data_IF_147813018614
#
_entry.id   IF_147813018614
#
_cell.length_a   1.000
_cell.length_b   1.000
_cell.length_c   1.000
_cell.angle_alpha   90.00
_cell.angle_beta   90.00
_cell.angle_gamma   90.00
#
_symmetry.space_group_name_H-M   'P 1'
#
loop_
_entity.id
_entity.type
_entity.pdbx_description
1 polymer ?
#
# COMPACT_ATOMS: atom_id res chain seq x y z
N UNK A 1 4.12 -18.79 28.86
CA UNK A 1 3.38 -19.12 27.54
C UNK A 1 4.01 -18.89 26.26
N UNK A 2 4.04 -19.49 25.49
CA UNK A 2 4.40 -19.45 24.15
C UNK A 2 3.70 -18.32 23.42
N UNK A 3 4.05 -17.33 22.55
CA UNK A 3 3.49 -16.78 22.30
C UNK A 3 2.59 -17.03 21.08
N UNK A 4 1.49 -16.95 21.21
CA UNK A 4 0.08 -17.11 20.69
C UNK A 4 0.76 -16.65 19.35
N UNK A 5 1.03 -17.39 18.25
CA UNK A 5 1.14 -16.86 16.88
C UNK A 5 -0.13 -16.53 16.47
N UNK A 6 -0.28 -15.45 16.21
CA UNK A 6 -1.67 -15.25 15.16
C UNK A 6 -1.08 -15.55 13.90
N UNK A 7 -2.48 -16.26 13.30
CA UNK A 7 -2.37 -16.63 11.96
C UNK A 7 -1.92 -15.26 10.76
N UNK A 8 -1.12 -15.62 9.86
CA UNK A 8 -1.20 -14.45 8.35
C UNK A 8 -2.14 -13.74 8.45
N UNK A 9 -3.85 -14.71 8.02
CA UNK A 9 -4.94 -14.09 7.78
C UNK A 9 -5.67 -13.04 8.72
N UNK A 10 -5.29 -13.18 9.69
CA UNK A 10 -5.77 -12.09 10.75
C UNK A 10 -4.38 -10.57 10.95
N UNK A 11 -3.03 -10.55 9.84
CA UNK A 11 -2.09 -9.63 10.36
C UNK A 11 -2.99 -8.44 9.37
N UNK A 12 -2.40 -7.18 9.95
CA UNK A 12 -2.62 -5.95 8.92
C UNK A 12 -1.60 -5.50 9.18
N UNK A 13 -0.66 -4.88 8.20
CA UNK A 13 0.02 -3.98 8.22
C UNK A 13 -0.24 -2.30 7.99
N UNK A 14 0.19 -0.93 8.41
CA UNK A 14 -0.57 -0.19 7.66
C UNK A 14 0.92 0.78 7.47
N UNK A 15 0.82 1.32 6.56
CA UNK A 15 2.36 2.26 5.87
C UNK A 15 2.05 3.71 6.31
N UNK A 16 3.02 4.37 6.42
CA UNK A 16 3.03 5.42 7.50
C UNK A 16 1.61 5.86 8.24
N UNK A 17 1.27 4.69 9.19
CA UNK A 17 0.52 4.59 10.22
C UNK A 17 0.21 5.88 11.21
N UNK A 18 1.07 6.61 11.57
CA UNK A 18 0.99 7.44 12.15
C UNK A 18 0.80 7.00 13.94
N UNK A 19 0.08 7.50 14.68
CA UNK A 19 -0.10 7.05 15.79
C UNK A 19 -1.38 6.01 15.98
N UNK A 20 -1.97 5.68 14.78
CA UNK A 20 -3.56 5.14 14.93
C UNK A 20 -3.60 3.92 13.33
N UNK A 21 -3.16 3.14 13.36
CA UNK A 21 -3.00 2.11 12.32
C UNK A 21 -4.62 2.41 11.32
N UNK A 22 -4.53 2.75 10.06
CA UNK A 22 -5.49 2.05 9.01
C UNK A 22 -6.04 0.82 9.13
N UNK A 23 -6.82 0.07 9.12
CA UNK A 23 -7.15 -1.14 9.00
C UNK A 23 -8.32 -1.05 8.09
N UNK A 24 -8.67 -1.30 6.85
CA UNK A 24 -9.60 -1.20 5.97
C UNK A 24 -10.52 -2.61 6.14
N UNK A 25 -9.99 -4.04 6.03
CA UNK A 25 -10.19 -5.00 6.19
C UNK A 25 -10.31 -5.61 7.26
N UNK A 26 -10.07 -4.91 8.59
CA UNK A 26 -10.83 -4.92 10.09
C UNK A 26 -10.04 -6.17 10.80
N UNK A 27 -9.12 -6.60 10.09
CA UNK A 27 -7.78 -7.54 10.52
C UNK A 27 -7.73 -7.31 12.49
N UNK A 28 -7.81 -8.11 13.29
CA UNK A 28 -7.52 -8.40 14.41
C UNK A 28 -5.51 -8.19 15.10
N UNK A 29 -5.24 -8.13 14.40
CA UNK A 29 -3.86 -8.04 15.09
C UNK A 29 -3.20 -7.12 13.58
N UNK A 30 -3.05 -5.62 14.41
CA UNK A 30 -2.88 -4.79 13.68
C UNK A 30 -1.14 -4.50 14.23
N UNK A 31 -0.55 -4.27 12.44
CA UNK A 31 1.12 -3.47 13.00
C UNK A 31 0.94 -2.24 11.92
N UNK A 32 2.19 -1.52 12.27
CA UNK A 32 2.65 -0.37 11.78
C UNK A 32 3.95 0.02 11.28
N UNK A 33 3.84 0.74 10.77
CA UNK A 33 5.35 1.39 10.07
C UNK A 33 5.46 2.80 10.06
N UNK A 34 6.39 3.88 10.42
CA UNK A 34 6.20 5.07 10.27
C UNK A 34 7.69 5.64 10.30
N UNK A 35 7.75 6.66 9.57
CA UNK A 35 9.32 7.00 9.61
C UNK A 35 9.73 7.93 10.99
N UNK A 36 9.23 8.10 11.73
CA UNK A 36 8.79 8.88 12.94
C UNK A 36 8.62 7.58 14.04
N UNK A 37 9.35 8.21 15.03
CA UNK A 37 9.62 6.77 16.16
C UNK A 37 8.25 7.29 17.12
N UNK A 38 7.60 6.30 17.54
CA UNK A 38 6.23 6.67 18.04
C UNK A 38 6.67 6.08 19.92
N UNK A 39 5.91 7.08 21.08
CA UNK A 39 6.07 6.27 22.30
C UNK A 39 5.95 4.34 22.02
N UNK A 40 6.53 3.64 23.37
CA UNK A 40 6.32 1.97 23.58
C UNK A 40 4.91 1.94 23.89
N UNK A 41 4.07 2.54 24.09
CA UNK A 41 2.82 2.58 24.54
C UNK A 41 1.39 2.25 23.73
N UNK A 42 1.93 1.88 22.39
CA UNK A 42 1.10 1.45 21.50
C UNK A 42 0.04 0.37 21.64
N UNK A 43 -0.89 0.64 21.08
CA UNK A 43 -2.52 -1.04 21.03
C UNK A 43 -1.55 -1.86 19.99
N UNK A 44 -0.88 -1.50 19.04
CA UNK A 44 -0.41 -2.03 18.03
C UNK A 44 1.22 -2.68 17.75
N UNK A 45 2.12 -3.52 17.31
CA UNK A 45 3.37 -3.58 16.82
C UNK A 45 3.68 -2.80 15.76
N UNK A 46 4.76 -1.51 16.75
CA UNK A 46 5.06 -0.65 15.53
C UNK A 46 6.86 -0.88 15.33
N UNK A 47 6.84 -0.11 13.91
CA UNK A 47 8.01 -0.44 13.44
C UNK A 47 8.74 0.92 13.35
N UNK A 48 10.22 1.40 13.67
CA UNK A 48 10.71 3.19 12.87
C UNK A 48 11.27 2.60 12.14
N UNK A 49 11.07 3.07 10.30
CA UNK A 49 11.58 2.32 9.27
C UNK A 49 11.22 4.02 8.03
N UNK A 50 12.74 4.58 7.58
CA UNK A 50 12.96 4.82 6.55
C UNK A 50 12.64 4.20 5.03
N UNK A 51 11.39 4.05 4.64
CA UNK A 51 11.07 3.03 3.86
C UNK A 51 11.44 3.37 2.06
N UNK A 52 11.98 4.56 2.15
CA UNK A 52 12.76 5.32 0.95
C UNK A 52 13.85 4.73 0.60
N UNK A 53 14.58 3.88 1.49
CA UNK A 53 15.59 3.43 2.19
C UNK A 53 16.00 1.84 2.74
N UNK A 54 14.78 1.79 3.99
CA UNK A 54 15.09 0.52 4.54
C UNK A 54 13.87 -0.76 3.81
N UNK A 55 14.13 -1.79 3.98
CA UNK A 55 13.32 -2.62 3.83
C UNK A 55 11.74 -2.89 4.66
N UNK A 56 10.75 -2.78 4.43
CA UNK A 56 9.88 -3.13 5.58
C UNK A 56 10.27 -4.32 6.65
N UNK A 57 10.47 -3.81 7.72
CA UNK A 57 11.17 -4.71 8.80
C UNK A 57 10.39 -5.95 9.19
N UNK A 58 9.28 -6.47 8.22
CA UNK A 58 9.13 -8.02 8.64
C UNK A 58 9.21 -9.11 8.46
N UNK A 59 8.60 -10.34 8.23
CA UNK A 59 9.37 -11.70 7.15
C UNK A 59 8.26 -11.36 6.08
N UNK A 60 8.80 -12.55 5.00
CA UNK A 60 8.20 -12.74 3.97
C UNK A 60 6.43 -13.25 4.17
N UNK A 61 5.71 -13.19 3.35
CA UNK A 61 4.60 -13.73 3.60
C UNK A 61 3.82 -13.47 5.31
N UNK A 62 3.61 -12.11 5.80
CA UNK A 62 3.75 -12.53 7.34
C UNK A 62 2.32 -11.55 7.20
N UNK A 63 1.75 -10.77 6.56
CA UNK A 63 0.49 -9.88 6.22
C UNK A 63 -0.32 -10.66 5.73
N UNK A 64 -1.73 -10.63 5.50
CA UNK A 64 -3.10 -10.63 5.00
C UNK A 64 -3.53 -9.90 4.34
N UNK A 65 -2.92 -8.39 4.84
CA UNK A 65 -3.29 -7.18 4.39
C UNK A 65 -2.25 -5.93 4.69
N UNK A 66 -1.69 -5.42 3.47
CA UNK A 66 -1.09 -4.23 4.10
C UNK A 66 -1.87 -2.87 3.39
N UNK A 67 -2.30 -1.71 4.20
CA UNK A 67 -2.18 -0.39 3.74
C UNK A 67 -1.40 0.70 3.63
N UNK A 68 -1.66 2.07 2.78
CA UNK A 68 -1.11 3.00 2.89
C UNK A 68 -2.37 3.69 2.21
N UNK A 69 -2.38 4.86 3.71
CA UNK A 69 -3.69 5.68 2.88
C UNK A 69 -2.50 7.77 3.18
N UNK A 70 -2.52 7.80 2.39
CA UNK A 70 -1.94 9.64 2.17
C UNK A 70 -0.24 9.17 2.24
N UNK A 71 -0.01 7.96 1.18
CA UNK A 71 1.71 8.08 1.72
C UNK A 71 2.66 6.93 0.64
N UNK A 72 2.04 6.53 -0.52
CA UNK A 72 2.29 6.59 -1.65
C UNK A 72 3.35 7.83 -2.62
N UNK A 73 2.47 8.57 -2.35
CA UNK A 73 2.57 10.30 -3.12
C UNK A 73 4.09 10.72 -2.47
N UNK A 74 4.79 9.84 -1.04
CA UNK A 74 5.58 11.12 -0.74
C UNK A 74 6.70 9.95 -1.22
N UNK A 75 6.70 9.07 -1.45
CA UNK A 75 7.88 8.00 -1.90
C UNK A 75 8.89 8.70 -2.94
N UNK A 76 9.82 8.92 -3.00
CA UNK A 76 10.64 9.29 -4.08
C UNK A 76 10.63 8.39 -5.28
N UNK A 77 10.59 8.48 -6.56
CA UNK A 77 10.91 8.15 -7.59
C UNK A 77 11.85 7.56 -7.93
N UNK A 78 13.38 8.29 -7.74
CA UNK A 78 14.32 8.14 -7.97
C UNK A 78 15.05 9.00 -7.55
N UNK A 79 15.99 8.54 -6.92
CA UNK A 79 17.43 8.67 -6.12
C UNK A 79 18.25 8.40 -6.56
N UNK A 80 19.71 9.11 -6.17
CA UNK A 80 21.03 8.56 -6.80
C UNK A 80 21.60 7.67 -5.56
N UNK A 81 22.12 6.44 -5.62
CA UNK A 81 22.17 5.49 -5.15
C UNK A 81 23.87 6.14 -4.23
N UNK A 82 24.58 5.12 -3.37
CA UNK A 82 25.52 5.61 -2.12
C UNK A 82 26.40 5.28 -2.80
N UNK A 83 26.43 5.07 -3.98
CA UNK A 83 27.76 4.66 -5.22
C UNK A 83 27.87 5.55 -6.22
N UNK A 84 28.69 6.44 -6.81
CA UNK A 84 28.82 7.57 -8.16
C UNK A 84 28.39 6.30 -9.05
N UNK A 85 27.43 7.31 -10.09
CA UNK A 85 26.54 6.31 -11.31
C UNK A 85 25.44 5.21 -10.67
N UNK A 86 25.58 5.05 -9.79
CA UNK A 86 24.24 4.02 -9.39
C UNK A 86 22.86 5.00 -9.16
N UNK A 87 22.08 4.16 -9.50
CA UNK A 87 20.51 4.93 -9.22
C UNK A 87 19.48 4.19 -8.65
N UNK A 88 18.54 4.41 -7.52
CA UNK A 88 18.03 3.62 -6.83
C UNK A 88 16.57 3.91 -7.20
N UNK A 89 15.34 3.09 -7.35
CA UNK A 89 13.97 3.27 -7.73
C UNK A 89 12.91 3.31 -6.35
N UNK A 90 12.88 4.17 -5.18
CA UNK A 90 12.60 3.70 -4.01
C UNK A 90 10.79 3.13 -3.81
N UNK A 91 10.06 3.62 -5.10
CA UNK A 91 8.69 3.67 -5.15
C UNK A 91 8.61 2.16 -5.49
N UNK A 92 9.56 1.32 -6.12
CA UNK A 92 9.74 0.42 -7.10
C UNK A 92 10.18 -0.85 -5.67
N UNK A 93 10.56 -0.09 -5.33
CA UNK A 93 11.22 -1.22 -3.94
C UNK A 93 10.27 -1.19 -3.13
N UNK A 94 9.30 -0.20 -2.98
CA UNK A 94 8.63 0.05 -2.03
C UNK A 94 7.31 -1.12 -2.08
N UNK A 95 7.26 -1.23 -3.79
CA UNK A 95 6.50 -2.27 -3.81
C UNK A 95 6.73 -3.78 -4.03
N UNK A 96 7.76 -3.65 -4.35
CA UNK A 96 8.66 -5.08 -4.09
C UNK A 96 8.55 -5.56 -2.80
N UNK A 97 9.03 -4.83 -1.63
CA UNK A 97 8.84 -4.96 -0.23
C UNK A 97 7.05 -5.32 0.54
N UNK A 98 6.00 -4.38 -0.39
CA UNK A 98 4.90 -4.62 -0.24
C UNK A 98 4.31 -6.13 -0.50
N UNK A 99 5.14 -6.57 -1.87
CA UNK A 99 4.96 -8.07 -2.32
C UNK A 99 5.61 -8.88 -1.22
N UNK A 100 6.71 -8.69 -0.92
CA UNK A 100 7.50 -9.74 -0.64
C UNK A 100 6.48 -10.12 0.93
N UNK A 101 6.15 -9.06 1.69
CA UNK A 101 5.56 -9.14 3.23
C UNK A 101 4.41 -9.78 3.26
N UNK A 102 3.46 -9.44 1.72
CA UNK A 102 2.17 -9.82 1.54
C UNK A 102 1.97 -11.79 1.51
N UNK A 103 1.04 -12.25 2.39
CA UNK A 103 0.94 -13.94 1.97
C UNK A 103 0.47 -13.99 0.95
N UNK A 104 0.56 -15.15 0.04
CA UNK A 104 -0.07 -15.42 -1.41
C UNK A 104 -1.40 -15.24 -0.85
N UNK A 105 -1.80 -14.50 -2.15
CA UNK A 105 -3.42 -13.41 -1.84
C UNK A 105 -3.65 -12.39 -0.62
N UNK A 106 -2.85 -12.36 -0.64
CA UNK A 106 -2.85 -11.07 0.52
C UNK A 106 -3.42 -9.87 -0.50
N UNK A 107 -3.50 -8.47 0.24
CA UNK A 107 -4.39 -7.25 -0.21
C UNK A 107 -3.24 -6.23 -0.03
N UNK A 108 -3.19 -5.07 -1.08
CA UNK A 108 -2.85 -4.19 -0.82
C UNK A 108 -3.75 -2.51 -1.10
N UNK A 109 -4.07 -2.35 -0.05
CA UNK A 109 -4.93 -1.06 -0.52
C UNK A 109 -4.37 0.02 0.06
N UNK A 110 -4.26 0.64 -1.06
CA UNK A 110 -3.69 2.31 -1.10
C UNK A 110 -4.63 3.44 -1.67
N UNK A 111 -4.72 4.37 -0.82
CA UNK A 111 -5.79 5.42 -0.86
C UNK A 111 -4.78 6.72 -1.22
N UNK A 112 -4.61 7.24 -2.57
CA UNK A 112 -3.58 8.55 -2.38
C UNK A 112 -4.35 9.52 -3.58
N UNK A 113 -4.22 11.07 -3.38
CA UNK A 113 -4.50 11.72 -4.23
C UNK A 113 -4.03 12.07 -5.74
N UNK A 114 -4.28 11.73 -6.64
CA UNK A 114 -4.16 11.31 -7.93
C UNK A 114 -4.05 12.31 -9.15
N UNK A 115 -3.19 12.59 -9.94
CA UNK A 115 -3.38 13.26 -10.98
C UNK A 115 -4.91 13.08 -11.84
N UNK A 116 -5.68 13.86 -12.62
CA UNK A 116 -5.04 15.63 -12.29
C UNK A 116 -5.57 16.68 -11.39
N UNK A 117 -5.98 16.00 -10.17
CA UNK A 117 -6.61 16.80 -8.98
C UNK A 117 -5.47 17.86 -8.28
N UNK A 118 -5.50 18.91 -7.96
CA UNK A 118 -4.85 19.84 -7.59
C UNK A 118 -4.43 19.58 -6.21
N UNK A 119 -5.31 18.00 -5.16
CA UNK A 119 -4.02 17.86 -4.07
C UNK A 119 -3.05 16.80 -4.43
N UNK A 120 -3.03 16.53 -5.68
CA UNK A 120 -1.45 15.57 -6.02
C UNK A 120 -0.23 16.38 -5.85
N UNK A 121 -0.56 17.63 -5.60
CA UNK A 121 0.48 19.19 -5.74
C UNK A 121 0.29 19.90 -4.67
N UNK A 122 -0.46 19.77 -4.06
CA UNK A 122 -0.72 20.92 -3.04
C UNK A 122 -0.03 20.55 -1.62
N UNK A 123 0.82 19.59 -1.47
CA UNK A 123 1.82 19.28 -0.52
C UNK A 123 2.98 19.17 -1.19
N UNK A 124 4.02 20.06 -0.68
CA UNK A 124 5.34 19.79 -0.89
C UNK A 124 6.32 18.61 -0.68
N UNK A 125 5.84 17.95 -0.26
CA UNK A 125 5.97 16.32 -0.10
C UNK A 125 5.96 15.75 -0.65
N UNK A 126 4.82 15.31 -1.62
CA UNK A 126 4.64 14.96 -2.97
C UNK A 126 5.37 14.99 -3.85
N UNK A 127 5.71 13.71 -3.63
CA UNK A 127 7.20 14.18 -4.77
C UNK A 127 7.00 12.68 -5.97
N UNK A 128 5.89 12.23 -6.01
CA UNK A 128 5.20 10.98 -6.55
C UNK A 128 4.20 10.72 -7.26
N UNK A 129 4.28 11.53 -8.60
CA UNK A 129 3.06 11.88 -8.85
C UNK A 129 2.44 10.62 -9.58
N UNK A 130 1.14 10.39 -8.62
CA UNK A 130 0.37 9.40 -8.93
C UNK A 130 -0.76 9.82 -10.13
N UNK A 131 -0.95 8.94 -11.24
CA UNK A 131 -1.75 8.95 -11.85
C UNK A 131 -2.68 7.47 -12.18
N UNK A 132 -4.22 7.48 -12.37
CA UNK A 132 -5.35 6.34 -12.78
C UNK A 132 -4.75 4.81 -12.59
N UNK A 133 -3.40 4.89 -13.90
CA UNK A 133 -2.51 3.67 -14.78
C UNK A 133 -1.53 3.39 -13.89
N UNK A 134 -0.96 4.08 -12.50
CA UNK A 134 0.20 3.83 -12.54
C UNK A 134 0.26 2.43 -11.69
N UNK A 135 -0.63 1.72 -11.38
CA UNK A 135 -0.91 0.78 -10.51
C UNK A 135 -0.16 -0.23 -11.55
N UNK A 136 -0.84 -0.49 -12.88
CA UNK A 136 -0.80 -1.28 -13.91
C UNK A 136 0.69 -1.89 -14.03
N UNK A 137 1.93 -0.94 -13.63
CA UNK A 137 3.31 -0.78 -13.53
C UNK A 137 3.57 -2.30 -13.04
N UNK A 138 3.21 -2.39 -11.90
CA UNK A 138 3.44 -3.85 -10.96
C UNK A 138 2.60 -4.71 -11.28
N UNK A 139 1.52 -4.81 -12.10
CA UNK A 139 0.29 -5.98 -12.33
C UNK A 139 0.40 -6.84 -13.70
N UNK A 140 -0.50 -7.76 -13.61
CA UNK A 140 -0.24 -8.35 -15.13
C UNK A 140 1.06 -9.49 -15.16
N UNK A 141 0.78 -10.50 -16.10
CA UNK A 141 1.57 -11.50 -16.41
C UNK A 141 3.00 -11.29 -16.23
N UNK A 142 3.43 -9.62 -16.97
CA UNK A 142 4.63 -9.35 -16.83
C UNK A 142 4.81 -7.89 -16.62
N UNK A 143 5.02 -7.60 -15.49
CA UNK A 143 5.15 -6.19 -15.11
C UNK A 143 5.87 -5.72 -15.35
N UNK A 144 6.32 -4.28 -16.01
CA UNK A 144 6.74 -3.62 -16.63
C UNK A 144 7.79 -2.62 -15.41
N UNK A 145 7.40 -2.85 -14.17
CA UNK A 145 8.51 -2.49 -13.28
C UNK A 145 9.68 -3.15 -12.52
N UNK A 146 9.31 -4.71 -13.55
CA UNK A 146 10.69 -5.45 -13.58
C UNK A 146 12.05 -5.20 -14.05
N UNK A 147 11.90 -3.86 -15.26
CA UNK A 147 13.06 -3.62 -15.51
C UNK A 147 13.93 -2.91 -14.53
N UNK A 148 13.06 -2.31 -13.31
CA UNK A 148 13.84 -1.38 -11.97
C UNK A 148 13.87 -2.55 -10.89
N UNK A 149 14.01 -3.44 -10.87
CA UNK A 149 14.15 -4.43 -10.11
C UNK A 149 13.20 -5.28 -8.88
N UNK A 150 11.74 -5.02 -9.69
CA UNK A 150 10.08 -5.30 -9.19
C UNK A 150 10.20 -7.07 -9.11
N UNK A 151 10.58 -7.93 -8.14
CA UNK A 151 10.20 -9.35 -8.63
C UNK A 151 8.87 -9.76 -8.35
N UNK A 152 8.32 -9.16 -7.83
CA UNK A 152 6.85 -9.58 -7.46
C UNK A 152 6.18 -9.31 -8.66
N UNK A 153 4.45 -9.55 -8.26
CA UNK A 153 3.33 -9.46 -9.23
C UNK A 153 2.38 -9.55 -8.90
N UNK A 154 1.46 -8.37 -9.08
CA UNK A 154 -0.41 -7.94 -8.65
C UNK A 154 -0.91 -8.46 -9.45
N UNK A 155 -2.42 -8.32 -9.15
CA UNK A 155 -3.52 -8.68 -9.82
C UNK A 155 -4.55 -7.31 -9.22
N UNK A 156 -5.18 -6.85 -10.34
CA UNK A 156 -6.03 -5.50 -9.81
C UNK A 156 -7.48 -6.10 -9.28
N UNK A 157 -7.68 -6.00 -8.12
CA UNK A 157 -9.11 -6.19 -7.37
C UNK A 157 -10.00 -5.16 -7.69
N UNK A 158 -9.19 -4.02 -7.88
CA UNK A 158 -10.19 -2.44 -7.44
C UNK A 158 -9.13 -1.45 -7.84
N UNK A 159 -9.64 -0.95 -8.95
CA UNK A 159 -8.58 0.23 -9.24
C UNK A 159 -9.28 1.71 -9.32
N UNK A 160 -10.17 2.49 -8.45
CA UNK A 160 -10.95 3.36 -9.42
C UNK A 160 -10.91 5.13 -8.46
N UNK A 161 -11.27 6.10 -8.80
CA UNK A 161 -12.18 7.29 -7.95
C UNK A 161 -12.93 7.19 -7.48
N UNK A 162 -12.39 7.40 -5.92
CA UNK A 162 -13.37 7.36 -4.76
C UNK A 162 -13.32 9.05 -4.03
N UNK A 163 -14.24 8.64 -2.99
CA UNK A 163 -14.52 10.07 -2.14
C UNK A 163 -13.85 9.30 -1.01
N UNK A 164 -12.47 9.77 -0.44
CA UNK A 164 -11.87 9.37 0.84
C UNK A 164 -13.03 8.87 1.75
N UNK A 165 -13.71 9.54 2.54
CA UNK A 165 -14.77 9.09 3.63
C UNK A 165 -15.01 8.10 3.84
N UNK A 166 -15.80 7.67 2.37
CA UNK A 166 -16.27 6.51 2.18
C UNK A 166 -15.42 4.91 2.01
N UNK A 167 -14.28 5.20 1.91
CA UNK A 167 -12.99 4.75 1.32
C UNK A 167 -12.00 4.32 2.27
N UNK A 168 -12.56 4.11 3.75
CA UNK A 168 -11.80 4.23 4.88
C UNK A 168 -11.91 2.71 5.55
N UNK A 169 -12.62 1.76 4.76
CA UNK A 169 -13.31 0.47 5.55
C UNK A 169 -13.29 -0.07 3.97
N UNK A 170 -12.84 -1.68 3.35
CA UNK A 170 -13.80 -2.75 2.59
C UNK A 170 -15.12 -2.96 2.90
N UNK A 171 -16.43 -2.12 2.54
CA UNK A 171 -17.18 -2.58 2.26
C UNK A 171 -18.32 -1.98 0.65
N UNK A 172 -19.11 -2.96 1.19
CA UNK A 172 -20.08 -2.17 -0.07
C UNK A 172 -20.81 -0.80 0.15
N UNK A 173 -20.44 0.22 -0.86
CA UNK A 173 -21.09 0.99 -1.01
C UNK A 173 -22.62 1.35 -1.05
N UNK A 174 -23.28 1.87 0.06
CA UNK A 174 -24.57 2.58 -0.31
C UNK A 174 -24.90 2.82 -1.84
N UNK A 175 -26.49 2.72 -2.22
CA UNK A 175 -26.62 3.32 -3.69
C UNK A 175 -26.40 4.99 -3.34
N UNK A 176 -26.87 5.74 -2.60
CA UNK A 176 -26.48 7.00 -1.93
C UNK A 176 -25.23 7.10 -2.44
N UNK A 177 -24.09 6.55 -1.99
CA UNK A 177 -22.27 6.68 -1.96
C UNK A 177 -22.39 6.52 -3.45
N UNK A 178 -22.55 5.30 -4.12
CA UNK A 178 -22.51 4.95 -5.17
C UNK A 178 -22.87 6.06 -6.08
N UNK A 179 -24.24 6.79 -5.96
CA UNK A 179 -24.60 7.77 -7.25
C UNK A 179 -23.60 9.29 -6.79
N UNK A 180 -23.59 9.41 -5.62
CA UNK A 180 -22.45 10.54 -4.95
C UNK A 180 -21.23 10.48 -5.81
N UNK A 181 -20.51 9.12 -6.11
CA UNK A 181 -19.53 9.01 -5.80
C UNK A 181 -19.49 9.18 -8.13
N UNK A 182 -20.28 8.93 -8.11
CA UNK A 182 -20.68 8.86 -10.02
C UNK A 182 -20.90 9.92 -10.56
N UNK A 183 -21.67 10.87 -9.67
CA UNK A 183 -21.80 12.45 -9.53
C UNK A 183 -20.43 12.91 -9.80
N UNK A 184 -19.37 12.87 -8.49
CA UNK A 184 -18.80 13.46 -8.60
C UNK A 184 -17.40 13.28 -9.98
N UNK A 185 -17.05 11.63 -10.18
CA UNK A 185 -16.78 11.23 -11.35
C UNK A 185 -16.80 12.29 -12.47
N UNK A 186 -18.13 12.20 -13.01
CA UNK A 186 -18.25 12.91 -14.11
C UNK A 186 -18.15 14.03 -14.15
N UNK A 187 -17.91 14.85 -13.05
CA UNK A 187 -17.65 16.16 -12.70
C UNK A 187 -16.45 16.62 -12.81
N UNK A 188 -15.18 15.32 -12.68
CA UNK A 188 -14.18 15.78 -12.36
C UNK A 188 -13.60 16.31 -11.06
N UNK A 189 -14.59 15.99 -9.96
CA UNK A 189 -14.63 16.44 -8.70
C UNK A 189 -14.06 15.64 -7.90
N UNK A 190 -13.87 14.33 -8.45
CA UNK A 190 -12.54 13.63 -7.47
C UNK A 190 -11.21 13.65 -7.79
N UNK A 191 -10.65 13.80 -6.22
CA UNK A 191 -9.00 14.02 -6.19
C UNK A 191 -8.34 12.75 -5.59
N UNK A 192 -9.07 11.42 -5.28
CA UNK A 192 -8.63 10.57 -4.78
C UNK A 192 -8.49 9.25 -5.61
N UNK A 193 -7.70 8.31 -5.53
CA UNK A 193 -7.65 6.96 -6.18
C UNK A 193 -7.39 6.21 -5.45
N UNK A 194 -8.40 4.98 -5.61
CA UNK A 194 -8.24 3.90 -4.48
C UNK A 194 -7.32 2.64 -5.49
N UNK A 195 -6.77 1.94 -4.66
CA UNK A 195 -5.86 0.59 -5.44
C UNK A 195 -5.90 -0.44 -4.99
N UNK A 196 -6.78 -1.34 -4.75
CA UNK A 196 -6.90 -2.86 -4.04
C UNK A 196 -5.96 -3.53 -5.00
N UNK A 197 -5.00 -4.48 -4.97
CA UNK A 197 -3.94 -5.32 -5.45
C UNK A 197 -4.10 -6.56 -5.08
N UNK A 198 -3.75 -7.22 -5.47
CA UNK A 198 -3.84 -8.67 -4.69
C UNK A 198 -2.34 -8.90 -4.91
N UNK A 199 -1.50 -9.80 -4.23
CA UNK A 199 -0.56 -10.19 -4.48
C UNK A 199 -0.02 -11.68 -5.06
N UNK A 200 0.35 -11.92 -6.63
CA UNK A 200 0.20 -13.10 -7.08
C UNK A 200 1.73 -13.93 -6.47
N UNK A 201 1.74 -14.79 -6.05
CA UNK A 201 2.71 -16.03 -5.32
C UNK A 201 2.49 -16.91 -5.65
N UNK A 202 3.30 -17.95 -5.66
CA UNK A 202 3.32 -19.42 -6.09
C UNK A 202 2.84 -20.04 -4.87
N UNK A 203 2.00 -20.91 -4.96
CA UNK A 203 1.62 -21.86 -3.87
C UNK A 203 2.74 -22.30 -2.65
N UNK A 204 2.80 -21.89 -1.52
CA UNK A 204 3.99 -22.56 -0.58
C UNK A 204 3.76 -24.03 -0.63
N UNK A 205 4.46 -24.93 -0.94
CA UNK A 205 4.82 -25.75 -0.92
C UNK A 205 4.41 -26.53 0.71
N UNK A 206 3.14 -26.68 1.51
CA UNK A 206 3.23 -27.28 2.75
C UNK A 206 2.18 -26.68 3.22
N UNK A 207 1.10 -26.35 2.61
CA UNK A 207 -0.18 -25.57 3.77
C UNK A 207 -1.06 -27.30 3.38
N UNK A 208 -1.37 -27.93 3.04
CA UNK A 208 -2.12 -29.22 2.96
C UNK A 208 -1.53 -30.02 3.56
N UNK A 209 -2.11 -29.57 5.10
CA UNK A 209 -2.34 -30.78 5.82
C UNK A 209 -3.60 -30.36 6.76
#
# INVERSE_FOLDING_TARGET
MPPVTTPPADRHLDLGCGTVPRNPYGRRALFGVDLRRLPSTQAFEFAAANLAFDPIPFPVDHFASVSAFDFIEHMPRVLNGAQPGTTIFPFVRLMDEVWRVLAPGGLFYALTPCYPSREAFSDPTHVNVITARSHEYFCGAAPLARMYGFNGRFEVRRAQWVIPEHSQAVARPTWKQAWDRWRRERSGKLAYFLWELEAVKPATPGAAG
#
